data_IF_032199510410
#
_entry.id   IF_032199510410
#
_cell.length_a   1.000
_cell.length_b   1.000
_cell.length_c   1.000
_cell.angle_alpha   90.00
_cell.angle_beta   90.00
_cell.angle_gamma   90.00
#
_symmetry.space_group_name_H-M   'P 1'
#
loop_
_entity.id
_entity.type
_entity.pdbx_description
1 polymer ?
#
# COMPACT_ATOMS: atom_id res chain seq x y z
N UNK A 1 -9.07 7.67 -4.67
CA UNK A 1 -7.37 6.74 -4.51
C UNK A 1 -6.08 7.36 -3.99
N UNK A 2 -5.36 6.65 -3.47
CA UNK A 2 -4.23 7.47 -3.38
C UNK A 2 -2.95 7.01 -3.57
N UNK A 3 -2.33 7.83 -5.09
CA UNK A 3 -0.98 6.82 -5.61
C UNK A 3 -0.06 7.60 -4.49
N UNK A 4 1.07 6.16 -4.25
CA UNK A 4 2.24 6.27 -3.17
C UNK A 4 3.20 5.61 -3.51
N UNK A 5 4.64 7.16 -3.71
CA UNK A 5 5.46 6.53 -4.31
C UNK A 5 6.66 6.49 -3.26
N UNK A 6 7.42 5.44 -3.00
CA UNK A 6 8.45 5.56 -2.42
C UNK A 6 9.75 6.53 -3.08
N UNK A 7 10.40 7.46 -2.52
CA UNK A 7 11.40 8.51 -3.27
C UNK A 7 12.96 7.90 -2.51
N UNK A 8 12.44 6.87 -1.25
CA UNK A 8 14.30 6.94 -1.09
C UNK A 8 14.43 5.61 -1.48
N UNK A 9 15.86 5.18 -1.48
CA UNK A 9 16.72 4.13 -1.83
C UNK A 9 16.89 3.11 -1.24
N UNK A 10 15.67 3.09 -0.05
CA UNK A 10 15.41 1.76 1.22
C UNK A 10 14.22 1.46 0.59
N UNK A 11 13.80 -0.31 1.29
CA UNK A 11 12.31 -0.60 1.62
C UNK A 11 11.55 0.10 2.55
N UNK A 12 10.89 0.89 2.13
CA UNK A 12 10.05 1.35 2.68
C UNK A 12 8.46 0.87 3.29
N UNK A 13 7.79 0.74 4.10
CA UNK A 13 6.45 0.56 4.82
C UNK A 13 5.44 1.21 5.17
N UNK A 14 4.11 0.78 4.55
CA UNK A 14 3.64 2.12 5.72
C UNK A 14 1.95 1.29 5.55
N UNK A 15 1.34 2.03 6.22
CA UNK A 15 -0.40 1.43 6.60
C UNK A 15 -1.16 2.43 6.50
N UNK A 16 -2.27 1.73 5.64
CA UNK A 16 -3.67 2.43 5.59
C UNK A 16 -4.09 2.90 6.34
N UNK A 17 -5.30 4.23 6.59
CA UNK A 17 -5.50 4.84 7.77
C UNK A 17 -7.06 4.17 8.10
N UNK A 18 -7.68 4.00 7.24
CA UNK A 18 -8.96 3.31 7.35
C UNK A 18 -8.83 1.13 6.93
N UNK A 19 -8.03 0.39 6.54
CA UNK A 19 -8.01 -0.39 6.26
C UNK A 19 -6.69 -1.17 7.53
N UNK A 20 -5.98 -0.36 7.79
CA UNK A 20 -4.90 -0.73 8.79
C UNK A 20 -4.53 -1.83 7.97
N UNK A 21 -4.14 -1.69 6.73
CA UNK A 21 -3.51 -2.68 5.91
C UNK A 21 -1.94 -2.19 5.95
N UNK A 22 -1.35 -2.87 5.94
CA UNK A 22 0.41 -2.60 5.95
C UNK A 22 0.94 -3.07 4.23
N UNK A 23 1.44 -2.50 3.63
CA UNK A 23 1.82 -1.68 1.97
C UNK A 23 3.82 -2.33 2.68
N UNK A 24 4.59 -2.65 1.56
CA UNK A 24 5.67 -2.68 1.96
C UNK A 24 5.93 -2.06 -0.02
N UNK A 25 6.98 -1.12 0.00
CA UNK A 25 7.14 -0.47 -1.15
C UNK A 25 8.98 -0.72 -1.20
N UNK A 26 9.19 -1.07 -2.46
CA UNK A 26 10.39 -0.96 -2.81
C UNK A 26 11.01 0.36 -3.45
N UNK A 27 12.22 0.57 -3.39
CA UNK A 27 12.47 2.00 -3.58
C UNK A 27 12.07 2.45 -5.18
N UNK A 28 11.76 3.57 -5.61
CA UNK A 28 11.60 3.82 -6.55
C UNK A 28 9.98 3.66 -7.02
N UNK A 29 9.70 2.66 -6.28
CA UNK A 29 8.08 2.09 -6.74
C UNK A 29 6.97 3.10 -6.33
N UNK A 30 5.92 2.92 -7.02
CA UNK A 30 4.35 3.53 -6.78
C UNK A 30 3.40 2.41 -6.86
N UNK A 31 2.39 2.21 -5.89
CA UNK A 31 1.60 1.72 -5.78
C UNK A 31 0.55 2.47 -5.52
N UNK A 32 -1.16 1.94 -5.82
CA UNK A 32 -2.16 2.58 -5.34
C UNK A 32 -2.92 2.10 -4.87
N UNK A 33 -3.44 3.12 -3.16
CA UNK A 33 -4.14 3.02 -2.34
C UNK A 33 -5.67 3.29 -2.49
N UNK A 34 -6.31 2.21 -1.43
CA UNK A 34 -8.02 3.18 -1.87
C UNK A 34 -8.20 4.08 -0.27
N UNK A 35 -7.12 4.70 0.13
CA UNK A 35 -7.36 4.88 1.57
C UNK A 35 -6.06 5.80 1.80
N UNK A 36 -5.92 6.98 2.23
CA UNK A 36 -4.86 7.64 3.19
C UNK A 36 -3.84 6.99 3.75
N UNK A 37 -2.64 7.08 3.14
CA UNK A 37 -1.61 6.41 4.13
C UNK A 37 -1.58 7.16 5.37
N UNK A 38 -1.35 6.41 6.70
CA UNK A 38 -0.58 6.65 7.94
C UNK A 38 0.19 7.19 8.32
N UNK A 39 1.32 7.37 7.14
CA UNK A 39 2.79 7.63 7.06
C UNK A 39 2.52 8.63 5.95
N UNK A 40 2.33 9.47 6.59
CA UNK A 40 2.57 11.24 5.12
C UNK A 40 3.51 12.14 5.94
N UNK A 41 5.00 11.26 5.73
CA UNK A 41 6.22 11.81 5.13
C UNK A 41 6.62 12.13 4.15
N UNK A 42 6.41 13.61 3.23
CA UNK A 42 6.50 13.92 1.99
C UNK A 42 8.36 13.72 1.48
N UNK A 43 8.95 13.78 2.51
CA UNK A 43 10.97 13.42 2.26
C UNK A 43 11.22 11.75 2.14
N UNK A 44 9.34 10.76 2.42
CA UNK A 44 9.96 9.53 2.52
C UNK A 44 8.88 8.76 1.30
N UNK A 45 7.44 9.52 0.81
CA UNK A 45 6.77 9.41 0.52
C UNK A 45 6.42 10.21 -0.61
N UNK A 46 6.19 10.42 -1.58
CA UNK A 46 4.93 11.30 -2.47
C UNK A 46 3.99 10.72 -2.40
N UNK A 47 2.78 11.19 -1.92
CA UNK A 47 1.29 11.10 -1.88
C UNK A 47 0.66 11.74 -2.97
N UNK A 48 0.31 11.72 -3.84
CA UNK A 48 -0.71 12.02 -4.62
C UNK A 48 -2.51 11.36 -4.54
N UNK A 49 -3.54 12.27 -4.52
CA UNK A 49 -5.04 12.19 -4.94
C UNK A 49 -5.02 12.13 -6.29
N UNK A 50 -5.45 10.39 -6.49
CA UNK A 50 -6.24 10.21 -8.06
C UNK A 50 -7.38 10.02 -8.00
N UNK A 51 -8.39 10.95 -8.57
CA UNK A 51 -9.96 10.33 -8.74
C UNK A 51 -9.90 9.40 -9.34
N UNK A 52 -10.82 8.22 -8.50
CA UNK A 52 -10.92 7.25 -9.63
C UNK A 52 -11.91 7.38 -10.59
N UNK A 53 -11.22 7.30 -11.49
CA UNK A 53 -11.80 6.38 -13.02
C UNK A 53 -11.92 5.38 -12.63
N UNK A 54 -13.59 4.78 -13.23
CA UNK A 54 -13.99 3.59 -12.30
C UNK A 54 -13.70 2.56 -14.13
N UNK A 55 -12.35 2.24 -13.68
CA UNK A 55 -11.45 1.01 -14.56
C UNK A 55 -10.67 0.18 -13.54
N UNK A 56 -11.20 -0.80 -13.34
CA UNK A 56 -10.87 -2.03 -12.99
C UNK A 56 -9.69 -2.52 -12.53
N UNK A 57 -9.19 -2.71 -11.20
CA UNK A 57 -8.73 -4.02 -10.72
C UNK A 57 -7.77 -3.71 -9.60
N UNK A 58 -8.71 -4.53 -8.15
CA UNK A 58 -8.40 -4.58 -7.06
C UNK A 58 -7.92 -5.86 -7.03
N UNK A 59 -6.85 -5.97 -7.08
CA UNK A 59 -5.55 -7.01 -6.95
C UNK A 59 -5.64 -7.94 -5.81
N UNK A 60 -6.47 -9.14 -5.11
CA UNK A 60 -7.40 -9.72 -3.97
C UNK A 60 -6.10 -9.71 -3.01
N UNK A 61 -5.84 -9.33 -2.02
CA UNK A 61 -4.70 -9.35 -1.10
C UNK A 61 -4.77 -11.59 -0.68
N UNK A 62 -3.60 -12.11 -1.44
CA UNK A 62 -3.59 -13.69 -0.73
C UNK A 62 -3.46 -13.39 0.62
N UNK A 63 -4.22 -14.05 0.84
CA UNK A 63 -4.89 -14.93 2.63
C UNK A 63 -3.75 -16.30 2.01
N UNK A 64 -2.64 -16.28 2.95
CA UNK A 64 -1.88 -17.30 3.16
C UNK A 64 -3.07 -18.14 4.49
N UNK A 65 -2.97 -19.21 3.98
CA UNK A 65 -3.78 -20.42 4.32
C UNK A 65 -3.05 -21.44 5.36
N UNK A 66 -2.60 -20.84 7.04
CA UNK A 66 -1.92 -21.19 7.88
C UNK A 66 -2.58 -23.06 8.00
N UNK A 67 -2.01 -23.43 7.85
CA UNK A 67 -2.81 -25.25 8.30
C UNK A 67 -1.99 -25.52 9.94
N UNK A 68 -2.94 -25.23 10.07
CA UNK A 68 -2.71 -26.16 11.73
C UNK A 68 -2.69 -27.57 11.71
N UNK A 69 -2.16 -28.40 11.33
CA UNK A 69 -1.80 -30.12 11.90
C UNK A 69 -2.82 -30.22 13.02
N UNK A 70 -3.44 -30.65 13.79
CA UNK A 70 -3.83 -31.93 14.71
C UNK A 70 -3.20 -33.15 14.50
N UNK A 71 -3.04 -33.81 15.24
CA UNK A 71 -2.12 -34.63 15.72
C UNK A 71 -3.69 -36.58 15.34
#
# INVERSE_FOLDING_TARGET
MYKVKNLTNDVRRFRERKTHKTYELQPGSTITVDFEPIENNPHIFEIEYVEKEEGGTAEKPKKKKTKLKED
#
